data_IF_107789265683
#
_entry.id   IF_107789265683
#
_cell.length_a   1.000
_cell.length_b   1.000
_cell.length_c   1.000
_cell.angle_alpha   90.00
_cell.angle_beta   90.00
_cell.angle_gamma   90.00
#
_symmetry.space_group_name_H-M   'P 1'
#
loop_
_entity.id
_entity.type
_entity.pdbx_description
1 polymer ?
#
# COMPACT_ATOMS: atom_id res chain seq x y z
N UNK A 1 13.35 5.78 12.51
CA UNK A 1 13.04 4.59 11.48
C UNK A 1 11.37 4.43 11.18
N UNK A 2 11.18 4.96 10.17
CA UNK A 2 10.36 4.61 9.56
C UNK A 2 9.55 3.54 10.18
N UNK A 3 7.85 3.28 10.76
CA UNK A 3 7.67 2.40 10.81
C UNK A 3 6.81 1.61 9.65
N UNK A 4 7.88 0.67 8.88
CA UNK A 4 7.62 0.20 7.66
C UNK A 4 6.78 -1.13 7.61
N UNK A 5 6.78 -1.68 9.27
CA UNK A 5 5.84 -2.95 9.21
C UNK A 5 4.00 -3.03 9.18
N UNK A 6 3.70 -1.67 9.09
CA UNK A 6 2.21 -1.58 8.61
C UNK A 6 2.00 -2.13 7.43
N UNK A 7 2.81 -1.80 6.74
CA UNK A 7 2.96 -2.47 5.64
C UNK A 7 2.88 -3.97 5.31
N UNK A 8 3.64 -4.31 5.41
CA UNK A 8 4.37 -5.89 5.95
C UNK A 8 3.14 -6.86 6.23
N UNK A 9 2.37 -6.09 7.53
CA UNK A 9 1.21 -6.53 8.62
C UNK A 9 -0.45 -6.53 7.37
N UNK A 10 -0.19 -5.67 6.53
CA UNK A 10 -1.52 -5.73 5.40
C UNK A 10 -1.37 -6.45 4.43
N UNK A 11 0.31 -6.52 3.99
CA UNK A 11 0.24 -7.36 2.88
C UNK A 11 0.63 -8.73 3.21
N UNK A 12 0.42 -9.29 4.31
CA UNK A 12 0.72 -10.69 5.14
C UNK A 12 -0.62 -11.69 4.57
N UNK A 13 -1.88 -11.29 4.53
CA UNK A 13 -2.92 -11.62 3.70
C UNK A 13 -3.59 -11.27 2.48
N UNK A 14 -2.74 -10.47 1.60
CA UNK A 14 -3.07 -9.84 0.54
C UNK A 14 -2.52 -9.80 -0.69
N UNK A 15 -1.06 -10.07 -0.64
CA UNK A 15 -0.25 -10.29 -1.24
C UNK A 15 -0.03 -11.15 -2.69
N UNK A 16 -0.39 -12.41 -2.43
CA UNK A 16 -1.01 -13.66 -3.06
C UNK A 16 -1.82 -13.45 -4.13
N UNK A 17 -2.74 -12.33 -3.58
CA UNK A 17 -4.23 -11.67 -4.16
C UNK A 17 -3.84 -10.76 -5.18
N UNK A 18 -2.90 -9.94 -4.97
CA UNK A 18 -2.60 -8.89 -5.44
C UNK A 18 -1.79 -9.25 -6.47
N UNK A 19 -0.53 -10.28 -6.30
CA UNK A 19 0.20 -10.89 -7.39
C UNK A 19 -0.52 -11.22 -8.17
N UNK A 20 -1.47 -12.08 -8.31
CA UNK A 20 -2.37 -13.02 -9.03
C UNK A 20 -3.26 -11.77 -9.89
N UNK A 21 -3.97 -10.71 -8.98
CA UNK A 21 -4.25 -9.89 -9.73
C UNK A 21 -3.58 -9.05 -11.00
N UNK A 22 -2.37 -8.26 -10.26
CA UNK A 22 -1.32 -8.07 -11.74
C UNK A 22 -1.25 -9.00 -12.82
N UNK A 23 -0.55 -10.03 -12.16
CA UNK A 23 -0.27 -11.41 -13.24
C UNK A 23 -1.83 -11.04 -14.85
N UNK A 24 -2.68 -11.24 -13.79
CA UNK A 24 -3.81 -11.17 -15.00
C UNK A 24 -4.71 -10.40 -15.25
N UNK A 25 -3.43 -8.73 -15.21
CA UNK A 25 -3.95 -7.62 -15.69
C UNK A 25 -5.24 -6.86 -15.77
N UNK A 26 -6.05 -7.55 -14.53
CA UNK A 26 -6.90 -6.31 -13.63
C UNK A 26 -7.02 -6.76 -12.15
N UNK A 27 -6.57 -5.61 -11.27
CA UNK A 27 -7.22 -5.46 -9.77
C UNK A 27 -8.32 -5.61 -9.82
N UNK A 28 -8.71 -6.29 -8.60
CA UNK A 28 -10.20 -6.66 -8.22
C UNK A 28 -10.45 -6.73 -7.09
N UNK A 29 -9.56 -6.80 -6.17
CA UNK A 29 -9.73 -6.77 -4.48
C UNK A 29 -8.92 -4.90 -4.03
N UNK A 30 -8.74 -4.89 -2.45
CA UNK A 30 -8.53 -3.70 -2.34
C UNK A 30 -7.34 -3.65 -1.12
N UNK A 31 -6.24 -3.75 -2.21
CA UNK A 31 -4.95 -3.60 -1.63
C UNK A 31 -4.05 -2.60 -2.08
N UNK A 32 -4.36 -1.36 -2.74
CA UNK A 32 -3.74 -0.38 -3.39
C UNK A 32 -2.63 0.13 -2.70
N UNK A 33 -3.10 0.43 -1.56
CA UNK A 33 -2.89 1.75 -0.42
C UNK A 33 -1.38 1.21 0.04
N UNK A 34 -1.41 -0.17 0.73
CA UNK A 34 -0.65 -1.02 0.62
C UNK A 34 0.62 -2.11 -0.23
N UNK A 35 0.49 -2.03 -1.01
CA UNK A 35 1.19 -2.39 -2.19
C UNK A 35 2.18 -1.52 -3.37
N UNK A 36 1.12 -0.65 -3.64
CA UNK A 36 1.47 0.49 -4.49
C UNK A 36 1.11 1.86 -3.37
N UNK A 37 2.05 2.40 -2.45
CA UNK A 37 1.66 3.56 -1.70
C UNK A 37 1.81 4.50 -2.34
N UNK A 38 0.91 5.59 -2.04
CA UNK A 38 1.03 7.39 -2.75
C UNK A 38 1.64 8.23 -1.37
N UNK A 39 2.18 9.54 -1.97
CA UNK A 39 2.35 10.01 -0.88
C UNK A 39 0.88 10.60 -0.20
N UNK A 40 1.23 11.53 1.60
CA UNK A 40 0.33 11.70 1.96
C UNK A 40 -0.26 12.74 1.49
N UNK A 41 -1.59 12.96 1.60
CA UNK A 41 -2.20 14.38 1.23
C UNK A 41 -3.20 14.28 -0.16
N UNK A 42 -2.70 12.75 -0.95
CA UNK A 42 -2.65 12.92 -2.02
C UNK A 42 -4.43 12.23 -2.00
N UNK A 43 -4.28 11.05 -1.49
CA UNK A 43 -5.73 10.39 -0.90
C UNK A 43 -6.28 11.39 0.72
N UNK A 44 -8.11 11.30 0.67
CA UNK A 44 -8.69 11.97 1.47
C UNK A 44 -8.88 10.72 2.84
N UNK A 45 -9.21 9.46 2.06
CA UNK A 45 -9.69 8.43 3.44
C UNK A 45 -8.52 7.72 4.23
N UNK A 46 -9.40 7.33 4.81
CA UNK A 46 -8.37 7.17 6.59
C UNK A 46 -7.64 6.16 6.12
N UNK A 47 -7.52 5.31 5.82
CA UNK A 47 -6.60 4.31 4.75
C UNK A 47 -5.22 4.81 3.97
N UNK A 48 -5.74 5.99 3.25
CA UNK A 48 -4.82 6.79 2.59
C UNK A 48 -3.97 7.31 2.51
N UNK A 49 -4.36 8.16 3.96
CA UNK A 49 -3.53 8.52 4.84
C UNK A 49 -2.78 8.22 5.89
N UNK A 50 -3.29 6.61 6.68
CA UNK A 50 -2.37 5.27 7.40
C UNK A 50 -1.25 4.76 6.76
N UNK A 51 -1.60 4.39 5.35
CA UNK A 51 -0.77 3.99 4.50
C UNK A 51 0.10 5.35 3.69
N UNK A 52 -0.29 6.44 4.09
CA UNK A 52 0.57 7.18 2.84
C UNK A 52 1.78 7.22 3.51
N UNK A 53 2.74 7.44 2.16
CA UNK A 53 4.43 7.70 2.52
C UNK A 53 4.44 9.28 2.69
N UNK A 54 5.26 9.95 3.85
CA UNK A 54 5.34 10.78 4.54
C UNK A 54 5.84 12.05 3.64
N UNK A 55 7.40 11.20 3.33
CA UNK A 55 8.58 11.87 2.45
C UNK A 55 9.70 11.01 1.52
N UNK A 56 10.49 11.36 1.00
CA UNK A 56 11.10 10.94 0.57
C UNK A 56 12.31 9.58 0.76
N UNK A 57 12.39 10.36 2.11
CA UNK A 57 13.64 9.58 3.13
C UNK A 57 12.62 7.53 4.23
N UNK A 58 11.28 8.38 3.78
CA UNK A 58 10.58 7.20 4.11
C UNK A 58 10.21 5.90 3.04
N UNK A 59 10.16 6.25 1.85
CA UNK A 59 10.17 6.17 0.68
C UNK A 59 11.59 5.67 -0.39
N UNK A 60 13.17 4.88 0.49
CA UNK A 60 13.92 4.90 -0.09
C UNK A 60 14.56 4.04 1.36
#
# INVERSE_FOLDING_TARGET
MANLDRFLEAQDQTFHTALLEVEQGKKRSHWMWYVFPQLIGLGHSETAKFYGICDLAEAT
#
